data_IF_029891802951
#
_entry.id   IF_029891802951
#
_cell.length_a   1.000
_cell.length_b   1.000
_cell.length_c   1.000
_cell.angle_alpha   90.00
_cell.angle_beta   90.00
_cell.angle_gamma   90.00
#
_symmetry.space_group_name_H-M   'P 1'
#
loop_
_entity.id
_entity.type
_entity.pdbx_description
1 polymer ?
#
# COMPACT_ATOMS: atom_id res chain seq x y z
N UNK A 1 -0.99 2.55 1.61
CA UNK A 1 -0.69 1.46 2.30
C UNK A 1 -0.39 1.48 3.48
N UNK A 2 -1.26 0.80 4.41
CA UNK A 2 -0.71 0.80 5.63
C UNK A 2 0.02 -0.29 6.45
N UNK A 3 0.47 -0.03 6.84
CA UNK A 3 1.26 -0.59 7.40
C UNK A 3 1.80 -0.97 9.23
N UNK A 4 2.24 -1.76 10.17
CA UNK A 4 2.00 -1.56 11.16
C UNK A 4 3.71 -2.09 11.66
N UNK A 5 4.63 -1.72 13.03
CA UNK A 5 5.62 -2.63 13.05
C UNK A 5 5.50 -3.68 14.51
N UNK A 6 5.52 -4.49 15.12
CA UNK A 6 5.46 -5.26 15.88
C UNK A 6 5.13 -5.12 17.47
N UNK A 7 4.83 -3.21 17.50
CA UNK A 7 4.97 -2.85 18.44
C UNK A 7 2.86 -2.14 18.58
N UNK A 8 2.87 -2.55 17.29
CA UNK A 8 1.51 -1.76 16.73
C UNK A 8 1.36 -0.51 16.75
N UNK A 9 2.61 0.21 16.54
CA UNK A 9 2.70 1.33 15.59
C UNK A 9 2.15 1.50 13.96
N UNK A 10 1.54 2.70 13.98
CA UNK A 10 0.82 2.13 12.22
C UNK A 10 1.58 3.69 11.48
N UNK A 11 1.52 3.26 10.33
CA UNK A 11 1.72 4.49 9.57
C UNK A 11 1.11 4.11 8.29
N UNK A 12 0.90 5.11 7.19
CA UNK A 12 0.26 5.25 6.14
C UNK A 12 1.07 5.92 4.76
N UNK A 13 1.23 5.30 3.71
CA UNK A 13 2.25 5.65 2.80
C UNK A 13 1.05 5.65 1.64
N UNK A 14 0.91 6.93 1.17
CA UNK A 14 -0.31 6.91 0.31
C UNK A 14 1.53 6.50 -1.12
N UNK A 15 0.39 5.71 -2.22
CA UNK A 15 1.04 5.51 -3.82
C UNK A 15 0.15 5.90 -4.82
N UNK A 16 0.69 6.43 -5.94
CA UNK A 16 0.15 7.20 -6.74
C UNK A 16 0.70 7.44 -8.19
N UNK A 17 0.37 7.04 -9.19
CA UNK A 17 0.80 7.24 -10.39
C UNK A 17 0.00 7.12 -11.47
N UNK A 18 0.66 7.51 -12.75
CA UNK A 18 0.03 7.12 -14.00
C UNK A 18 -1.64 5.77 -14.01
N UNK A 19 -2.55 5.86 -14.37
CA UNK A 19 -4.13 5.40 -14.64
C UNK A 19 -3.18 3.55 -15.02
N UNK A 20 -4.04 2.53 -14.19
CA UNK A 20 -3.18 1.41 -14.05
C UNK A 20 -1.85 0.85 -13.67
N UNK A 21 -1.21 1.90 -12.90
CA UNK A 21 -0.17 1.79 -12.14
C UNK A 21 -0.15 0.50 -11.46
N UNK A 22 -1.21 -0.06 -10.36
CA UNK A 22 -1.30 -1.48 -9.66
C UNK A 22 -1.58 -2.42 -10.92
N UNK A 23 -0.56 -3.16 -10.92
CA UNK A 23 -1.15 -4.72 -11.56
C UNK A 23 -1.47 -5.64 -10.74
N UNK A 24 -2.16 -6.91 -11.13
CA UNK A 24 -2.35 -8.28 -10.66
C UNK A 24 -1.55 -9.03 -11.63
N UNK A 25 -0.55 -9.68 -10.58
CA UNK A 25 0.37 -10.41 -11.16
C UNK A 25 -0.42 -11.81 -11.25
N UNK A 26 -1.42 -12.39 -10.20
CA UNK A 26 -1.95 -13.57 -10.08
C UNK A 26 -3.53 -13.12 -9.12
N UNK A 27 -3.96 -14.67 -8.73
CA UNK A 27 -5.40 -14.65 -7.92
C UNK A 27 -4.69 -13.45 -6.78
N UNK A 28 -3.41 -13.86 -5.91
CA UNK A 28 -2.93 -13.45 -4.54
C UNK A 28 -2.40 -12.78 -4.25
N UNK A 29 -1.72 -11.84 -5.20
CA UNK A 29 -0.38 -11.14 -5.77
C UNK A 29 -0.54 -9.83 -6.84
N UNK A 30 -0.67 -8.71 -5.94
CA UNK A 30 -0.26 -7.08 -6.71
C UNK A 30 0.72 -6.81 -7.03
N UNK A 31 1.38 -5.82 -7.63
CA UNK A 31 2.58 -5.16 -7.81
C UNK A 31 1.74 -3.81 -7.79
N UNK A 32 2.64 -3.25 -7.23
CA UNK A 32 2.28 -1.80 -6.63
C UNK A 32 4.10 -1.06 -6.54
N UNK A 33 3.82 -0.05 -7.80
CA UNK A 33 5.26 0.92 -8.37
C UNK A 33 5.52 1.56 -6.62
N UNK A 34 6.34 1.29 -6.19
CA UNK A 34 7.74 2.07 -5.31
C UNK A 34 7.96 3.39 -5.90
N UNK A 35 7.74 4.60 -5.49
CA UNK A 35 8.07 5.63 -6.57
C UNK A 35 9.19 6.73 -5.53
N UNK A 36 9.98 7.64 -6.12
CA UNK A 36 10.95 8.49 -5.50
C UNK A 36 10.16 9.66 -5.03
N UNK A 37 9.55 10.02 -3.77
CA UNK A 37 8.49 11.07 -3.42
C UNK A 37 7.62 10.10 -2.02
N UNK A 38 7.68 9.12 -2.01
CA UNK A 38 6.99 8.38 -0.88
C UNK A 38 7.79 7.95 0.03
N UNK A 39 7.98 8.18 0.71
CA UNK A 39 9.13 8.51 2.34
C UNK A 39 9.53 6.62 2.47
N UNK A 40 10.04 6.09 1.51
CA UNK A 40 9.79 4.39 1.06
C UNK A 40 10.55 3.34 2.14
N UNK A 41 11.26 4.08 3.13
CA UNK A 41 11.76 3.18 4.50
C UNK A 41 10.81 2.36 5.30
N UNK A 42 9.87 3.43 5.79
CA UNK A 42 9.21 3.45 7.29
C UNK A 42 8.19 2.31 6.51
N UNK A 43 7.69 1.94 5.55
CA UNK A 43 6.51 0.80 5.31
C UNK A 43 7.55 -0.21 4.85
N UNK A 44 8.85 -0.41 4.14
CA UNK A 44 9.63 -1.65 4.26
C UNK A 44 10.68 -2.02 5.55
N UNK A 45 10.69 -1.29 6.08
CA UNK A 45 11.06 -1.45 7.96
C UNK A 45 9.82 -2.50 8.49
N UNK A 46 8.59 -1.88 8.63
CA UNK A 46 7.77 -2.07 9.57
C UNK A 46 6.79 -3.73 8.73
N UNK A 47 7.27 -3.82 7.49
CA UNK A 47 7.02 -5.43 6.65
C UNK A 47 8.22 -6.55 6.73
N UNK A 48 9.31 -5.86 7.21
CA UNK A 48 10.60 -7.15 8.25
C UNK A 48 10.36 -7.33 9.55
N UNK A 49 9.17 -6.52 10.11
CA UNK A 49 9.10 -6.78 11.42
C UNK A 49 7.59 -7.26 11.30
N UNK A 50 6.58 -7.40 10.55
CA UNK A 50 5.15 -7.36 10.87
C UNK A 50 4.99 -7.57 9.18
N UNK A 51 4.41 -8.27 8.32
CA UNK A 51 4.38 -8.42 7.05
C UNK A 51 3.14 -8.04 6.93
N UNK A 52 2.17 -7.45 7.91
CA UNK A 52 0.74 -7.55 7.37
C UNK A 52 0.46 -6.02 6.96
N UNK A 53 -0.16 -5.97 5.95
CA UNK A 53 -0.60 -4.87 5.54
C UNK A 53 -2.11 -4.52 4.83
N UNK A 54 -2.70 -2.93 4.86
CA UNK A 54 -4.15 -2.98 4.47
C UNK A 54 -3.84 -2.42 3.05
N UNK A 55 -4.63 -1.97 2.41
CA UNK A 55 -4.32 -1.65 1.02
C UNK A 55 -5.96 -0.81 0.91
N UNK A 56 -5.98 0.34 0.38
CA UNK A 56 -7.31 1.52 0.51
C UNK A 56 -7.12 2.02 -1.12
N UNK A 57 -7.63 1.45 -2.25
CA UNK A 57 -7.88 2.31 -3.86
C UNK A 57 -8.83 3.77 -3.68
N UNK A 58 -8.67 4.80 -4.08
CA UNK A 58 -9.47 5.67 -3.68
C UNK A 58 -9.36 6.44 -5.27
N UNK A 59 -10.60 6.28 -5.74
CA UNK A 59 -10.51 7.06 -7.30
C UNK A 59 -11.17 8.59 -7.32
N UNK A 60 -10.66 9.78 -7.89
CA UNK A 60 -11.15 10.74 -7.76
C UNK A 60 -12.16 10.96 -8.17
N UNK A 61 -13.48 11.70 -7.27
CA UNK A 61 -14.84 11.60 -8.25
C UNK A 61 -15.78 10.37 -8.21
N UNK A 62 -15.25 8.95 -7.25
CA UNK A 62 -16.16 8.63 -7.17
C UNK A 62 -15.84 8.19 -5.66
N UNK A 63 -17.16 7.32 -5.07
CA UNK A 63 -17.43 7.72 -3.55
C UNK A 63 -16.74 6.58 -2.91
N UNK A 64 -17.02 5.24 -3.66
CA UNK A 64 -16.91 3.79 -3.59
C UNK A 64 -15.21 3.82 -3.44
N UNK A 65 -15.20 2.97 -2.64
CA UNK A 65 -13.61 2.28 -2.20
C UNK A 65 -13.50 0.75 -2.61
N UNK A 66 -12.23 0.82 -2.52
CA UNK A 66 -11.57 -1.27 -2.70
C UNK A 66 -10.89 -0.71 -1.49
N UNK A 67 -11.12 -2.02 -0.69
CA UNK A 67 -10.05 -2.07 0.03
C UNK A 67 -9.42 -3.80 0.05
N UNK A 68 -8.38 -4.09 0.62
CA UNK A 68 -7.56 -5.39 0.87
C UNK A 68 -6.98 -5.19 1.62
N UNK A 69 -7.12 -6.63 2.80
CA UNK A 69 -6.31 -6.62 4.16
C UNK A 69 -6.47 -7.98 4.90
#
# INVERSE_FOLDING_TARGET
>A
IASSDNEGRMDVSPKGDAPGFVKILDDETLAIPDRPGNQRFDTFCNLFQSPRIGLIFLIPGKRETLRIG
#
